data_IF_172084667913
#
_entry.id   IF_172084667913
#
_cell.length_a   1.000
_cell.length_b   1.000
_cell.length_c   1.000
_cell.angle_alpha   90.00
_cell.angle_beta   90.00
_cell.angle_gamma   90.00
#
_symmetry.space_group_name_H-M   'P 1'
#
loop_
_entity.id
_entity.type
_entity.pdbx_description
1 polymer ?
#
# COMPACT_ATOMS: atom_id res chain seq x y z
N UNK A 1 -3.58 25.60 -1.68
CA UNK A 1 -3.89 26.09 -3.00
C UNK A 1 -2.61 25.73 -3.56
N UNK A 2 -2.42 24.57 -5.24
CA UNK A 2 -1.60 24.45 -5.82
C UNK A 2 -1.84 25.21 -7.18
N UNK A 3 -2.58 26.17 -7.34
CA UNK A 3 -3.35 26.56 -8.19
C UNK A 3 -3.46 25.48 -9.41
N UNK A 4 -2.88 25.40 -10.78
CA UNK A 4 -2.73 24.78 -11.86
C UNK A 4 -2.21 23.38 -11.64
N UNK A 5 -1.46 23.35 -10.72
CA UNK A 5 -0.42 22.11 -10.59
C UNK A 5 -1.15 20.75 -10.35
N UNK A 6 -0.63 19.82 -10.53
CA UNK A 6 -1.39 18.33 -10.19
C UNK A 6 -0.51 17.93 -8.15
N UNK A 7 -1.55 17.30 -7.95
CA UNK A 7 -1.44 16.93 -6.66
C UNK A 7 -0.98 15.26 -6.85
N UNK A 8 -0.03 14.67 -6.97
CA UNK A 8 0.26 13.26 -7.66
C UNK A 8 0.04 12.20 -6.42
N UNK A 9 0.28 12.63 -5.09
CA UNK A 9 0.51 11.64 -3.95
C UNK A 9 -0.47 12.31 -2.75
N UNK A 10 -1.02 11.29 -1.77
CA UNK A 10 -1.33 11.97 -0.75
C UNK A 10 -1.65 10.99 0.62
N UNK A 11 -1.19 11.64 1.94
CA UNK A 11 -0.81 10.52 3.04
C UNK A 11 -1.08 11.19 4.10
N UNK A 12 -1.91 10.45 5.14
CA UNK A 12 -2.34 11.06 6.48
C UNK A 12 -1.81 10.05 7.16
N UNK A 13 -1.81 10.40 8.68
CA UNK A 13 -1.49 9.21 10.03
C UNK A 13 -1.33 10.19 11.03
N UNK A 14 -2.20 10.02 12.33
CA UNK A 14 -1.96 10.81 13.34
C UNK A 14 -2.43 12.37 13.35
N UNK A 15 -3.57 12.82 12.57
CA UNK A 15 -3.57 13.89 12.37
C UNK A 15 -2.38 14.90 11.72
N UNK A 16 -1.34 14.58 11.22
CA UNK A 16 -0.74 14.68 9.81
C UNK A 16 -0.72 14.56 8.66
N UNK A 17 -1.01 15.06 7.69
CA UNK A 17 -1.64 15.39 6.07
C UNK A 17 0.23 15.44 5.59
N UNK A 18 -0.13 15.07 4.38
CA UNK A 18 1.33 15.27 3.67
C UNK A 18 0.69 14.98 2.07
N UNK A 19 1.13 15.87 1.04
CA UNK A 19 1.09 15.44 -0.66
C UNK A 19 2.11 16.09 -1.78
N UNK A 20 1.96 15.50 -2.75
CA UNK A 20 3.34 15.75 -3.72
C UNK A 20 2.90 16.89 -4.08
N UNK A 21 3.92 17.65 -4.93
CA UNK A 21 3.46 18.19 -5.90
C UNK A 21 4.73 18.33 -7.36
N UNK A 22 4.87 17.64 -8.10
CA UNK A 22 5.99 17.25 -8.60
C UNK A 22 7.12 16.89 -7.81
N UNK A 23 8.45 17.91 -7.59
CA UNK A 23 9.42 17.19 -6.70
C UNK A 23 9.05 17.55 -5.51
N UNK A 24 8.19 18.08 -4.99
CA UNK A 24 7.48 18.55 -3.61
C UNK A 24 6.81 17.77 -2.79
N UNK A 25 7.39 17.65 -1.85
CA UNK A 25 6.42 17.13 -0.45
C UNK A 25 6.14 18.64 0.57
N UNK A 26 5.01 18.74 0.47
CA UNK A 26 4.45 19.39 1.33
C UNK A 26 3.40 18.93 2.62
N UNK A 27 3.92 19.20 3.47
CA UNK A 27 3.76 18.37 5.31
C UNK A 27 3.06 19.47 6.24
N UNK A 28 1.93 19.53 6.36
CA UNK A 28 1.37 19.66 7.87
C UNK A 28 1.23 19.16 8.72
N UNK A 29 1.78 19.36 9.87
CA UNK A 29 1.86 18.76 11.02
C UNK A 29 0.26 18.71 12.13
N UNK A 30 0.07 18.11 12.85
CA UNK A 30 -1.33 18.48 13.34
C UNK A 30 -0.52 19.20 14.62
N UNK A 31 -1.70 20.39 15.10
CA UNK A 31 -1.47 21.27 15.85
C UNK A 31 -0.22 22.80 15.47
N UNK A 32 0.13 22.53 13.77
CA UNK A 32 0.92 23.63 13.53
C UNK A 32 0.01 23.85 12.16
N UNK A 33 0.69 25.27 12.26
CA UNK A 33 -0.07 26.32 11.14
C UNK A 33 0.52 26.33 9.79
N UNK A 34 1.86 26.05 10.03
CA UNK A 34 2.79 26.09 8.64
C UNK A 34 3.06 24.83 8.07
N UNK A 35 3.55 24.90 6.76
CA UNK A 35 3.76 23.89 5.82
C UNK A 35 4.97 23.74 6.30
N UNK A 36 5.59 21.77 6.03
CA UNK A 36 7.24 22.30 5.37
C UNK A 36 6.93 21.48 4.23
N UNK A 37 8.10 22.36 3.61
CA UNK A 37 8.51 21.41 2.36
C UNK A 37 9.69 21.07 1.84
N UNK A 38 9.37 19.80 1.41
CA UNK A 38 10.68 19.24 0.97
C UNK A 38 10.90 19.19 -0.53
N UNK A 39 11.95 19.62 -0.96
CA UNK A 39 12.41 19.36 -2.08
C UNK A 39 13.15 18.03 -2.20
N UNK A 40 12.94 17.50 -3.35
CA UNK A 40 13.39 16.16 -3.89
C UNK A 40 14.61 16.21 -5.27
N UNK A 41 15.19 15.27 -6.20
CA UNK A 41 15.71 15.37 -7.38
C UNK A 41 14.88 15.25 -8.18
N UNK A 42 13.41 14.29 -8.37
CA UNK A 42 12.65 14.58 -9.57
C UNK A 42 11.74 14.44 -8.55
N UNK A 43 10.51 13.99 -9.26
CA UNK A 43 9.13 13.75 -9.10
C UNK A 43 9.13 12.73 -8.06
N UNK A 44 7.68 13.25 -7.30
CA UNK A 44 7.34 12.45 -6.03
C UNK A 44 6.87 11.47 -6.30
N UNK A 45 7.47 9.72 -6.55
CA UNK A 45 5.91 8.49 -6.73
C UNK A 45 5.13 8.56 -5.95
N UNK A 46 5.72 8.82 -4.67
CA UNK A 46 4.68 8.32 -3.33
C UNK A 46 5.22 8.32 -2.33
N UNK A 47 3.79 8.35 -1.28
CA UNK A 47 4.54 8.92 0.06
C UNK A 47 3.66 7.89 1.43
N UNK A 48 4.41 8.06 2.29
CA UNK A 48 3.66 7.64 3.62
C UNK A 48 4.37 7.95 5.11
N UNK A 49 3.51 7.75 6.18
CA UNK A 49 3.56 8.02 7.31
C UNK A 49 4.10 6.86 7.80
N UNK A 50 5.43 6.88 8.56
CA UNK A 50 5.65 5.72 9.70
C UNK A 50 4.98 5.63 10.43
N UNK A 51 4.43 4.29 11.56
CA UNK A 51 3.51 3.86 12.13
C UNK A 51 3.06 4.37 13.59
N UNK A 52 4.42 5.33 13.37
CA UNK A 52 4.34 6.75 14.71
C UNK A 52 3.88 8.39 14.18
N UNK A 53 3.71 8.10 13.09
CA UNK A 53 3.47 9.73 12.51
C UNK A 53 5.15 10.27 12.98
N UNK A 54 6.02 9.72 12.80
CA UNK A 54 7.46 10.40 12.69
C UNK A 54 8.29 11.06 12.03
N UNK A 55 7.90 9.45 10.92
CA UNK A 55 8.58 9.61 9.82
C UNK A 55 7.94 9.71 8.65
N UNK A 56 8.31 10.73 7.72
CA UNK A 56 7.55 10.43 6.03
C UNK A 56 8.74 10.16 5.10
N UNK A 57 8.23 9.52 4.40
CA UNK A 57 8.82 8.53 3.17
C UNK A 57 8.67 9.16 2.28
N UNK A 58 9.09 9.94 1.18
CA UNK A 58 9.14 10.41 -0.21
C UNK A 58 9.98 9.35 -1.08
N UNK A 59 9.43 8.81 -2.15
CA UNK A 59 9.45 8.09 -3.23
C UNK A 59 10.07 8.71 -3.97
N UNK A 60 11.24 8.25 -4.98
CA UNK A 60 11.86 8.94 -6.55
C UNK A 60 12.01 8.30 -7.32
N UNK A 61 12.98 8.90 -8.36
CA UNK A 61 13.70 8.36 -9.24
C UNK A 61 14.45 7.96 -8.35
N UNK A 62 15.93 6.69 -8.61
CA UNK A 62 16.87 6.53 -7.52
C UNK A 62 16.66 5.81 -6.08
N UNK A 63 15.43 6.17 -5.61
CA UNK A 63 14.77 5.54 -4.57
C UNK A 63 14.13 6.23 -3.53
N UNK A 64 14.26 6.24 -1.68
CA UNK A 64 13.60 7.02 -0.93
C UNK A 64 14.62 8.04 -0.58
N UNK A 65 13.28 8.95 0.25
CA UNK A 65 14.20 9.73 1.23
C UNK A 65 12.79 9.71 2.40
N UNK A 66 13.92 9.12 3.68
CA UNK A 66 13.01 9.20 4.81
C UNK A 66 12.79 10.54 5.38
N UNK A 67 12.25 11.67 5.77
CA UNK A 67 12.27 12.80 6.94
C UNK A 67 11.70 12.40 7.97
N UNK A 68 13.08 12.16 9.07
CA UNK A 68 12.43 12.41 10.58
C UNK A 68 12.44 13.38 11.14
N UNK A 69 11.16 13.21 11.64
CA UNK A 69 10.93 14.55 12.60
C UNK A 69 11.71 14.39 13.96
N UNK A 70 12.91 14.97 13.84
CA UNK A 70 13.28 15.44 15.35
C UNK A 70 13.03 16.26 15.60
N UNK A 71 13.22 16.60 17.17
CA UNK A 71 12.49 17.79 18.49
C UNK A 71 12.57 19.14 17.93
N UNK A 72 14.27 19.66 17.00
CA UNK A 72 13.86 20.89 16.76
C UNK A 72 13.99 21.10 15.26
N UNK A 73 14.09 19.75 14.05
CA UNK A 73 14.38 20.18 12.97
C UNK A 73 14.00 18.70 12.41
N UNK A 74 13.59 18.87 10.94
CA UNK A 74 13.75 17.81 10.07
C UNK A 74 14.96 16.90 9.64
N UNK A 75 15.42 15.72 9.47
CA UNK A 75 16.45 14.96 9.11
C UNK A 75 16.15 14.18 8.33
N UNK A 76 16.65 14.06 6.93
CA UNK A 76 16.94 13.21 5.99
C UNK A 76 17.77 12.00 5.81
N UNK A 77 17.34 11.03 5.55
CA UNK A 77 17.89 9.95 5.43
C UNK A 77 17.65 8.92 4.34
N UNK A 78 18.47 8.92 3.32
CA UNK A 78 18.29 8.60 1.64
C UNK A 78 18.63 7.06 1.82
N UNK A 79 17.53 6.36 0.74
CA UNK A 79 17.98 4.98 0.88
C UNK A 79 18.03 4.59 -0.73
N UNK A 80 18.74 4.23 -1.57
CA UNK A 80 19.39 4.03 -2.85
C UNK A 80 19.06 3.25 -3.39
N UNK A 81 18.26 2.82 -4.85
CA UNK A 81 17.56 1.84 -5.65
C UNK A 81 17.81 2.54 -6.87
N UNK A 82 18.23 1.96 -8.25
CA UNK A 82 18.20 1.98 -9.52
C UNK A 82 16.21 2.13 -9.46
N UNK A 83 16.37 2.89 -10.51
CA UNK A 83 14.79 3.02 -11.38
C UNK A 83 13.94 4.01 -10.14
N UNK A 84 12.74 4.02 -11.27
CA UNK A 84 11.69 4.96 -10.29
C UNK A 84 10.90 4.37 -9.33
N UNK A 85 10.81 4.64 -8.23
CA UNK A 85 10.32 4.23 -7.14
C UNK A 85 8.64 4.91 -7.49
N UNK A 86 7.45 4.16 -7.35
CA UNK A 86 6.24 4.39 -7.21
C UNK A 86 5.34 4.73 -5.46
N UNK A 87 4.61 4.22 -5.27
CA UNK A 87 3.17 3.77 -4.31
C UNK A 87 4.36 3.00 -3.35
N UNK A 88 3.96 3.40 -1.77
CA UNK A 88 5.11 3.13 -0.76
C UNK A 88 4.39 3.13 0.64
N UNK A 89 4.92 2.33 1.32
CA UNK A 89 3.88 2.12 2.65
C UNK A 89 5.52 1.36 3.38
N UNK A 90 5.58 1.86 5.16
CA UNK A 90 6.09 1.26 6.10
C UNK A 90 5.60 0.10 7.09
N UNK A 91 5.80 -0.95 7.21
CA UNK A 91 6.19 -2.08 7.93
C UNK A 91 5.47 -1.67 9.13
N UNK A 92 4.47 -2.28 9.63
CA UNK A 92 3.28 -2.28 10.64
C UNK A 92 4.10 -2.06 11.80
N UNK A 93 5.17 -2.49 12.10
CA UNK A 93 6.16 -1.97 13.17
C UNK A 93 7.48 -0.93 12.54
N UNK A 94 7.37 -0.64 11.66
CA UNK A 94 8.32 -0.11 11.15
C UNK A 94 9.34 0.15 11.19
N UNK A 95 9.87 -1.48 11.10
CA UNK A 95 11.06 -1.85 10.58
C UNK A 95 11.43 -1.93 9.26
N UNK A 96 10.76 -1.89 8.13
CA UNK A 96 11.09 -1.16 6.97
C UNK A 96 10.07 -0.56 6.05
N UNK A 97 10.64 -0.06 4.93
CA UNK A 97 10.56 0.57 3.91
C UNK A 97 10.26 0.06 2.27
N UNK A 98 8.40 -0.26 2.48
CA UNK A 98 8.21 -1.06 0.67
C UNK A 98 8.42 -0.15 -0.04
N UNK A 99 8.12 -0.46 -1.54
CA UNK A 99 7.91 0.57 -2.47
C UNK A 99 7.63 -0.17 -3.56
N UNK A 100 6.72 0.18 -4.79
CA UNK A 100 6.62 -0.20 -5.89
C UNK A 100 6.66 0.56 -6.68
N UNK A 101 7.81 -0.45 -7.74
CA UNK A 101 8.90 -0.25 -8.86
C UNK A 101 7.77 -0.46 -10.29
N UNK A 102 8.37 0.82 -10.93
CA UNK A 102 7.97 0.72 -12.48
C UNK A 102 8.21 -0.68 -13.36
N UNK A 103 9.22 -0.93 -13.25
CA UNK A 103 9.84 -2.66 -13.50
C UNK A 103 9.24 -4.02 -13.07
N UNK A 104 7.75 -3.14 -12.82
CA UNK A 104 6.84 -4.45 -12.03
C UNK A 104 7.66 -5.33 -11.17
N UNK A 105 8.50 -4.95 -10.17
CA UNK A 105 8.71 -5.21 -8.97
C UNK A 105 8.33 -4.10 -7.36
N UNK A 106 8.58 -5.19 -6.28
CA UNK A 106 8.92 -4.33 -5.28
C UNK A 106 10.42 -4.56 -4.74
N UNK A 107 10.95 -3.29 -3.94
CA UNK A 107 11.41 -3.45 -3.47
C UNK A 107 11.67 -2.76 -2.10
N UNK A 108 12.71 -3.33 -1.06
CA UNK A 108 12.15 -2.73 0.39
C UNK A 108 13.88 -2.73 0.83
N UNK A 109 13.60 -1.50 2.09
CA UNK A 109 14.98 -1.50 2.81
C UNK A 109 14.61 -1.82 4.42
N UNK A 110 15.25 -2.42 5.21
CA UNK A 110 15.18 -2.85 6.18
C UNK A 110 15.73 -1.85 7.13
N UNK A 111 15.45 -0.89 7.77
CA UNK A 111 15.88 0.30 8.27
C UNK A 111 16.75 0.37 9.36
N UNK A 112 17.09 -0.71 10.07
CA UNK A 112 17.94 -0.43 10.81
C UNK A 112 19.71 -0.20 10.52
N UNK A 113 19.69 -0.94 9.10
CA UNK A 113 20.62 -1.54 8.65
C UNK A 113 21.10 -0.85 7.26
N UNK A 114 19.99 -0.35 6.61
CA UNK A 114 19.58 -0.04 5.34
C UNK A 114 19.75 -1.67 4.35
N UNK A 115 20.03 -2.62 4.73
CA UNK A 115 19.93 -3.60 3.95
C UNK A 115 18.65 -3.35 3.12
N UNK A 116 18.73 -4.15 2.19
CA UNK A 116 18.03 -3.99 0.78
C UNK A 116 17.94 -5.45 0.19
N UNK A 117 16.42 -5.45 -0.53
CA UNK A 117 16.03 -6.54 -1.40
C UNK A 117 14.99 -6.59 -2.39
N UNK A 118 14.84 -7.18 -3.71
CA UNK A 118 14.26 -7.10 -4.46
C UNK A 118 12.88 -8.18 -4.76
N UNK A 119 12.12 -7.58 -4.54
CA UNK A 119 10.94 -8.68 -4.87
C UNK A 119 9.91 -8.83 -5.83
N UNK A 120 10.87 -9.30 -7.23
CA UNK A 120 10.31 -9.67 -8.24
C UNK A 120 9.12 -10.53 -8.96
N UNK A 121 8.80 -10.98 -10.12
CA UNK A 121 7.86 -12.02 -10.13
C UNK A 121 6.04 -11.59 -10.55
N UNK A 122 6.07 -10.12 -10.76
CA UNK A 122 4.91 -9.68 -10.99
C UNK A 122 4.74 -9.32 -12.60
N UNK A 123 3.81 -9.99 -13.27
CA UNK A 123 2.99 -9.60 -14.50
C UNK A 123 2.55 -8.57 -14.91
N UNK A 124 2.29 -7.94 -14.21
CA UNK A 124 1.89 -5.61 -14.44
C UNK A 124 2.52 -5.08 -13.23
N UNK A 125 2.25 -3.71 -13.21
CA UNK A 125 2.49 -2.56 -12.21
C UNK A 125 1.99 -3.02 -10.97
N UNK A 126 2.37 -2.99 -10.33
CA UNK A 126 1.97 -2.67 -8.72
C UNK A 126 1.13 -1.47 -8.65
N UNK A 127 -0.04 -1.80 -8.16
CA UNK A 127 -1.29 -0.41 -7.79
C UNK A 127 -1.47 -0.73 -6.45
N UNK A 128 -0.81 -1.41 -5.55
CA UNK A 128 -1.95 -1.49 -4.63
C UNK A 128 -1.21 -2.50 -3.45
N UNK A 129 -0.88 -2.22 -2.18
CA UNK A 129 -0.04 -2.62 -1.14
C UNK A 129 -1.48 -2.31 -0.22
N UNK A 130 -1.38 -4.05 0.70
CA UNK A 130 -2.11 -3.67 2.20
C UNK A 130 -1.34 -4.51 3.09
N UNK A 131 -0.88 -3.86 4.15
CA UNK A 131 -0.46 -4.84 5.15
C UNK A 131 -1.54 -5.73 6.16
N UNK A 132 -1.48 -6.90 6.37
CA UNK A 132 -2.51 -7.43 7.09
C UNK A 132 -1.63 -7.83 8.27
N UNK A 133 -2.14 -7.22 9.32
CA UNK A 133 -1.62 -6.44 10.97
C UNK A 133 -1.01 -7.96 11.70
N UNK A 134 -2.06 -8.63 12.04
CA UNK A 134 -1.86 -10.44 12.69
C UNK A 134 -0.57 -10.77 12.43
N UNK A 135 0.01 -11.34 11.41
CA UNK A 135 1.11 -11.40 11.19
C UNK A 135 2.05 -10.31 10.17
N UNK A 136 2.40 -9.78 10.15
CA UNK A 136 3.11 -8.52 8.85
C UNK A 136 2.90 -9.52 7.39
N UNK A 137 2.22 -9.95 6.98
CA UNK A 137 2.27 -9.69 5.44
C UNK A 137 1.86 -8.64 4.61
N UNK A 138 2.21 -8.26 3.70
CA UNK A 138 2.34 -7.38 2.98
C UNK A 138 1.96 -7.60 1.58
N UNK A 139 0.32 -7.61 1.52
CA UNK A 139 -0.55 -8.16 0.13
C UNK A 139 -0.64 -7.18 -0.97
N UNK A 140 0.05 -7.46 -2.36
CA UNK A 140 -0.24 -6.90 -2.92
C UNK A 140 -0.76 -7.11 -4.60
N UNK A 141 -1.12 -6.18 -5.35
CA UNK A 141 -1.73 -6.39 -6.87
C UNK A 141 -0.52 -6.47 -7.91
N UNK A 142 -0.95 -6.79 -8.78
CA UNK A 142 0.05 -6.75 -10.03
C UNK A 142 0.23 -8.21 -10.91
N UNK A 143 -0.30 -9.29 -10.19
CA UNK A 143 -0.05 -10.42 -10.89
C UNK A 143 -1.87 -11.24 -10.86
N UNK A 144 -1.92 -12.10 -10.99
CA UNK A 144 -3.54 -12.70 -11.60
C UNK A 144 -3.51 -13.41 -10.35
N UNK A 145 -2.81 -13.53 -9.18
CA UNK A 145 -3.27 -13.91 -7.94
C UNK A 145 -2.55 -12.94 -6.71
N UNK A 146 -3.53 -12.48 -5.59
CA UNK A 146 -2.43 -11.50 -3.83
C UNK A 146 -1.75 -12.46 -4.00
N UNK A 147 -0.64 -11.48 -3.97
CA UNK A 147 0.83 -12.14 -3.39
C UNK A 147 0.90 -11.84 -2.19
N UNK A 148 1.36 -12.66 -0.77
CA UNK A 148 1.35 -12.00 0.37
C UNK A 148 2.50 -12.44 0.92
N UNK A 149 3.86 -11.28 0.73
CA UNK A 149 5.32 -11.45 1.45
C UNK A 149 4.82 -11.01 3.02
N UNK A 150 5.77 -12.38 3.66
CA UNK A 150 5.99 -12.50 4.91
C UNK A 150 6.92 -12.01 5.45
N UNK A 151 6.95 -10.83 6.03
CA UNK A 151 7.63 -9.87 6.75
C UNK A 151 7.81 -10.15 8.53
N UNK A 152 7.10 -11.01 8.38
CA UNK A 152 7.08 -11.95 10.63
C UNK A 152 8.70 -12.15 11.26
N UNK A 153 9.67 -12.63 9.95
CA UNK A 153 10.97 -12.43 10.52
C UNK A 153 11.84 -11.65 10.72
N UNK A 154 13.30 -12.30 11.43
CA UNK A 154 13.98 -10.76 11.06
C UNK A 154 14.67 -10.37 10.26
N UNK A 155 14.68 -11.19 9.52
CA UNK A 155 15.20 -10.20 7.76
C UNK A 155 13.77 -10.40 7.03
N UNK A 156 12.84 -10.73 6.69
CA UNK A 156 11.80 -10.12 6.18
C UNK A 156 11.31 -11.32 5.61
N UNK A 157 10.81 -11.02 4.01
CA UNK A 157 10.73 -12.11 2.62
C UNK A 157 11.85 -12.68 2.31
N UNK A 158 12.71 -12.66 2.90
CA UNK A 158 14.40 -13.17 2.70
C UNK A 158 14.42 -14.51 2.66
N UNK A 159 14.54 -15.33 1.25
CA UNK A 159 14.25 -16.68 2.10
C UNK A 159 13.41 -17.42 1.82
N UNK A 160 12.31 -16.47 2.16
CA UNK A 160 10.97 -17.26 2.15
C UNK A 160 10.13 -16.89 0.97
N UNK A 161 8.81 -18.25 0.75
CA UNK A 161 7.98 -17.67 -0.11
C UNK A 161 7.27 -17.03 0.10
N UNK A 162 6.13 -16.09 -0.92
CA UNK A 162 5.07 -15.67 -0.65
C UNK A 162 3.71 -16.64 0.04
N UNK A 163 2.60 -15.90 -0.19
CA UNK A 163 1.20 -17.29 0.13
C UNK A 163 0.95 -16.50 -1.37
N UNK A 164 0.11 -17.11 -1.91
CA UNK A 164 -0.34 -16.37 -3.24
C UNK A 164 -2.23 -17.28 -3.02
N UNK A 165 -2.67 -15.93 -3.09
CA UNK A 165 -4.62 -15.95 -2.74
C UNK A 165 -5.27 -15.75 -3.54
N UNK A 166 -6.55 -15.43 -3.58
CA UNK A 166 -7.30 -14.94 -4.96
C UNK A 166 -7.36 -15.43 -6.13
N UNK A 167 -8.08 -16.20 -6.84
CA UNK A 167 -7.56 -16.38 -8.41
C UNK A 167 -9.03 -16.22 -9.37
N UNK A 168 -8.84 -15.55 -10.36
CA UNK A 168 -10.35 -15.74 -11.02
C UNK A 168 -9.90 -15.65 -12.74
N UNK A 169 -9.57 -16.71 -13.19
CA UNK A 169 -9.37 -17.03 -14.62
C UNK A 169 -8.24 -16.15 -15.65
N UNK A 170 -7.13 -15.65 -15.30
CA UNK A 170 -6.34 -15.44 -15.11
C UNK A 170 -6.52 -13.75 -15.23
N UNK A 171 -7.49 -13.18 -14.39
CA UNK A 171 -7.85 -12.07 -14.36
C UNK A 171 -6.68 -11.05 -13.52
N UNK A 172 -5.82 -10.07 -13.43
CA UNK A 172 -4.95 -8.93 -12.88
C UNK A 172 -5.96 -8.52 -11.67
N UNK A 173 -5.21 -9.09 -10.73
CA UNK A 173 -5.46 -8.19 -9.05
C UNK A 173 -4.90 -6.40 -9.61
N UNK A 174 -5.87 -6.01 -9.69
CA UNK A 174 -5.57 -4.34 -9.46
C UNK A 174 -5.54 -3.55 -8.35
N UNK A 175 -6.42 -4.02 -6.99
CA UNK A 175 -6.50 -3.67 -5.68
C UNK A 175 -6.83 -4.13 -4.70
N UNK A 176 -6.06 -4.31 -3.63
CA UNK A 176 -6.11 -4.90 -2.60
C UNK A 176 -6.50 -4.13 -1.72
N UNK A 177 -7.38 -4.53 -0.29
CA UNK A 177 -7.58 -4.10 1.26
C UNK A 177 -7.57 -5.39 1.71
N UNK A 178 -6.91 -4.77 3.58
CA UNK A 178 -6.94 -6.23 4.17
C UNK A 178 -8.36 -5.84 5.50
N UNK A 179 -8.48 -7.08 5.42
CA UNK A 179 -9.80 -6.96 6.12
C UNK A 179 -9.00 -6.87 8.24
N UNK A 180 -9.26 -5.84 8.62
CA UNK A 180 -8.78 -5.41 10.03
C UNK A 180 -9.11 -6.88 10.43
N UNK A 181 -8.47 -7.12 11.78
CA UNK A 181 -8.03 -7.96 12.36
C UNK A 181 -8.01 -9.59 12.36
N UNK A 182 -8.51 -9.58 10.87
CA UNK A 182 -8.39 -11.01 10.33
C UNK A 182 -7.45 -11.29 9.31
N UNK A 183 -6.79 -12.41 8.99
CA UNK A 183 -5.63 -13.19 8.39
C UNK A 183 -6.23 -13.00 7.01
N UNK A 184 -6.93 -11.83 6.53
CA UNK A 184 -7.90 -11.88 4.94
C UNK A 184 -7.59 -10.45 4.40
N UNK A 185 -7.94 -10.11 2.77
CA UNK A 185 -7.52 -9.88 2.27
C UNK A 185 -8.84 -9.66 0.92
N UNK A 186 -9.42 -8.21 0.70
CA UNK A 186 -10.28 -8.24 -0.55
C UNK A 186 -9.40 -7.86 -1.73
N UNK A 187 -10.02 -8.58 -2.55
CA UNK A 187 -8.94 -8.45 -3.63
C UNK A 187 -9.72 -8.46 -4.92
N UNK A 188 -9.35 -6.79 -5.50
CA UNK A 188 -9.59 -6.30 -6.75
C UNK A 188 -9.54 -7.09 -7.93
N UNK A 189 -10.17 -7.38 -9.24
CA UNK A 189 -9.85 -7.93 -10.33
C UNK A 189 -10.27 -7.00 -11.57
N UNK A 190 -9.06 -7.04 -12.29
CA UNK A 190 -9.44 -6.20 -14.07
C UNK A 190 -10.32 -6.27 -14.86
N UNK A 191 -11.66 -7.55 -14.49
CA UNK A 191 -13.09 -7.55 -14.87
C UNK A 191 -13.91 -6.68 -13.59
N UNK A 192 -13.76 -5.99 -13.40
CA UNK A 192 -14.69 -5.45 -11.68
C UNK A 192 -15.04 -6.29 -10.74
N UNK A 193 -14.81 -8.13 -10.87
CA UNK A 193 -15.07 -8.75 -9.81
C UNK A 193 -13.99 -8.63 -8.74
N UNK A 194 -14.35 -9.18 -7.31
CA UNK A 194 -14.02 -8.59 -5.89
C UNK A 194 -14.12 -10.07 -5.27
N UNK A 195 -13.39 -10.67 -4.81
CA UNK A 195 -13.09 -11.83 -3.70
C UNK A 195 -12.76 -11.24 -2.51
N UNK A 196 -12.79 -11.89 -1.42
CA UNK A 196 -12.18 -12.01 0.23
C UNK A 196 -11.42 -13.89 0.50
N UNK A 197 -10.50 -13.50 0.51
CA UNK A 197 -9.66 -14.30 0.49
C UNK A 197 -8.59 -14.23 1.95
N UNK A 198 -8.76 -15.44 2.56
CA UNK A 198 -7.68 -15.52 3.49
C UNK A 198 -6.24 -16.35 3.14
N UNK A 199 -5.77 -15.98 4.05
CA UNK A 199 -3.66 -15.90 4.10
C UNK A 199 -3.91 -17.41 3.69
N UNK A 200 -4.34 -18.39 3.57
CA UNK A 200 -4.25 -19.71 2.95
C UNK A 200 -4.65 -20.47 2.11
N UNK A 201 -3.55 -20.48 0.77
CA UNK A 201 -3.60 -21.55 -0.18
C UNK A 201 -4.46 -22.94 -0.32
N UNK A 202 -4.82 -23.08 0.78
CA UNK A 202 -5.95 -24.26 0.79
C UNK A 202 -7.36 -23.78 1.00
N UNK A 203 -7.95 -22.70 1.35
CA UNK A 203 -8.94 -22.04 1.43
C UNK A 203 -9.62 -21.39 -0.08
N UNK A 204 -10.76 -21.90 -0.36
CA UNK A 204 -11.41 -20.86 -1.84
C UNK A 204 -12.20 -19.78 -1.01
N UNK A 205 -11.65 -18.79 -1.83
CA UNK A 205 -11.85 -17.37 -1.66
C UNK A 205 -13.35 -16.95 -1.80
N UNK A 206 -14.18 -16.28 -1.03
CA UNK A 206 -15.54 -16.17 -0.73
C UNK A 206 -15.91 -14.78 -1.79
N UNK A 207 -16.83 -15.19 -3.13
CA UNK A 207 -17.07 -14.40 -4.12
C UNK A 207 -17.62 -13.06 -3.53
N UNK A 208 -17.10 -11.98 -3.65
CA UNK A 208 -18.47 -10.66 -3.11
C UNK A 208 -19.23 -10.27 -4.39
N UNK A 209 -18.32 -9.72 -5.14
CA UNK A 209 -19.30 -8.95 -7.05
C UNK A 209 -18.41 -9.86 -7.91
N UNK A 210 -19.35 -10.07 -8.67
CA UNK A 210 -19.44 -10.58 -9.96
C UNK A 210 -18.98 -9.56 -10.96
N UNK A 211 -18.38 -9.81 -12.25
CA UNK A 211 -17.66 -9.24 -13.19
C UNK A 211 -18.46 -7.53 -13.60
N UNK A 212 -17.60 -6.65 -13.37
CA UNK A 212 -18.91 -5.36 -14.59
C UNK A 212 -18.24 -5.07 -15.24
N UNK A 213 -17.00 -5.39 -15.86
CA UNK A 213 -16.27 -5.21 -16.95
C UNK A 213 -15.13 -4.24 -17.17
N UNK A 214 -15.10 -3.91 -15.98
CA UNK A 214 -14.19 -2.17 -15.71
C UNK A 214 -13.57 -2.70 -14.49
N UNK A 215 -11.84 -2.76 -14.27
CA UNK A 215 -11.22 -2.81 -13.33
C UNK A 215 -11.48 -1.97 -12.28
N UNK A 216 -11.40 -2.80 -11.10
CA UNK A 216 -11.58 -2.53 -9.54
C UNK A 216 -10.61 -1.76 -9.16
N UNK A 217 -10.54 -0.24 -9.06
CA UNK A 217 -9.63 1.34 -9.16
C UNK A 217 -9.55 1.04 -7.23
N UNK A 218 -10.20 0.82 -6.48
CA UNK A 218 -10.08 1.46 -5.16
C UNK A 218 -11.32 0.24 -4.19
N UNK A 219 -10.65 -0.01 -3.41
CA UNK A 219 -11.74 -0.90 -2.19
C UNK A 219 -11.45 -0.11 -0.65
N UNK A 220 -12.38 0.32 0.57
CA UNK A 220 -11.81 0.55 1.36
C UNK A 220 -13.09 0.05 2.06
N UNK A 221 -12.29 -0.19 3.60
CA UNK A 221 -13.69 -0.11 4.19
C UNK A 221 -13.85 0.97 5.33
N UNK A 222 -15.24 0.69 5.70
CA UNK A 222 -15.52 1.58 7.69
C UNK A 222 -14.72 1.65 8.21
N UNK A 223 -14.33 2.01 9.46
CA UNK A 223 -13.35 2.64 10.38
C UNK A 223 -13.86 1.01 11.43
N UNK A 224 -15.32 0.47 11.66
CA UNK A 224 -15.98 -0.61 12.38
C UNK A 224 -16.17 -1.78 11.11
N UNK A 225 -15.35 -2.09 9.81
CA UNK A 225 -15.48 -2.49 9.32
C UNK A 225 -16.99 -3.30 9.19
N UNK A 226 -17.88 -2.07 8.88
CA UNK A 226 -19.69 -2.57 8.64
C UNK A 226 -19.95 -2.58 7.40
N UNK A 227 -18.92 -1.93 6.45
CA UNK A 227 -19.36 -1.35 5.51
C UNK A 227 -17.96 -1.49 4.14
N UNK A 228 -18.51 -1.96 3.08
CA UNK A 228 -17.50 -2.15 2.25
C UNK A 228 -17.72 -1.16 1.02
N UNK A 229 -16.66 -1.01 0.49
CA UNK A 229 -16.27 0.50 -0.63
C UNK A 229 -15.91 -0.07 -1.69
N UNK A 230 -16.69 0.10 -3.04
CA UNK A 230 -15.44 -0.53 -3.97
C UNK A 230 -15.62 0.29 -5.24
N UNK A 231 -14.83 0.56 -5.95
CA UNK A 231 -15.00 1.93 -7.05
C UNK A 231 -14.21 1.20 -8.03
N UNK A 232 -14.92 1.76 -9.56
CA UNK A 232 -14.35 0.65 -10.91
C UNK A 232 -13.43 1.87 -11.56
N UNK A 233 -12.86 1.62 -13.04
CA UNK A 233 -12.48 2.12 -13.56
C UNK A 233 -13.89 3.40 -14.47
N UNK A 234 -14.59 2.87 -14.63
CA UNK A 234 -15.98 3.33 -14.96
C UNK A 234 -16.44 4.11 -13.77
N UNK A 235 -16.22 4.36 -13.17
CA UNK A 235 -16.94 5.51 -12.03
C UNK A 235 -17.82 4.84 -11.26
N UNK A 236 -17.69 3.56 -11.11
CA UNK A 236 -19.34 2.92 -10.68
C UNK A 236 -18.75 2.85 -9.51
N UNK A 237 -19.75 3.07 -8.07
CA UNK A 237 -19.13 2.50 -6.54
C UNK A 237 -20.16 1.90 -6.10
N UNK A 238 -19.95 1.06 -5.65
CA UNK A 238 -20.85 -0.47 -4.76
C UNK A 238 -20.99 0.37 -3.46
N UNK A 239 -21.40 -0.15 -2.42
CA UNK A 239 -21.42 0.42 -1.34
C UNK A 239 -22.35 -0.59 -1.00
N UNK A 240 -21.98 -1.64 0.23
CA UNK A 240 -22.61 -2.79 0.90
C UNK A 240 -22.52 -2.78 1.88
N UNK A 241 -23.28 -3.19 3.17
CA UNK A 241 -22.88 -3.79 4.33
C UNK A 241 -22.45 -5.11 4.29
N UNK A 242 -21.25 -5.22 5.52
CA UNK A 242 -20.44 -6.41 5.56
C UNK A 242 -21.74 -6.73 7.14
N UNK A 243 -22.31 -8.34 7.00
CA UNK A 243 -23.30 -8.67 7.86
C UNK A 243 -21.85 -9.73 8.19
N UNK A 244 -21.41 -9.65 9.65
CA UNK A 244 -20.94 -10.82 10.42
C UNK A 244 -22.47 -12.06 10.71
N UNK A 245 -22.45 -12.82 9.85
CA UNK A 245 -23.47 -13.88 10.40
C UNK A 245 -23.43 -14.17 11.64
N UNK A 246 -24.69 -14.22 12.00
CA UNK A 246 -25.30 -14.73 13.50
C UNK A 246 -24.73 -16.08 13.40
N UNK A 247 -23.62 -16.79 14.43
CA UNK A 247 -23.05 -17.95 14.40
C UNK A 247 -24.77 -18.08 14.88
N UNK A 248 -25.16 -19.17 14.67
CA UNK A 248 -26.30 -19.90 15.52
C UNK A 248 -25.17 -20.65 16.69
N UNK A 249 -25.51 -20.39 17.93
CA UNK A 249 -25.77 -20.95 18.66
C UNK A 249 -26.10 -21.90 19.02
#
# INVERSE_FOLDING_TARGET
>A
NFGTRWVDCVAASHGHFACSSGREAHVWMSGQTKVTVFEHASTVGGLAFDPKGKRLAATHYGGATIWDRGDRRWKSVKLFWKGFHGDTCFSPDGKYLVTAMQENALHAWRLRDKGDFAMPGYSAKIKSLAWVDDTPHLVTSGADEAIAWPFDGKDGPLGRKPVCVAYNNDQLITCVHALPEERAVFAGFSDGSVQLAELNETKTPLAISGSTGSEVTAIALSTTSSHLLIGDASGNVLWATLWAGATNA
#
